data_IF_750392023473
#
_entry.id   IF_750392023473
#
_cell.length_a   1.000
_cell.length_b   1.000
_cell.length_c   1.000
_cell.angle_alpha   90.00
_cell.angle_beta   90.00
_cell.angle_gamma   90.00
#
_symmetry.space_group_name_H-M   'P 1'
#
loop_
_entity.id
_entity.type
_entity.pdbx_description
1 polymer ?
#
# COMPACT_ATOMS: atom_id res chain seq x y z
N UNK A 1 -31.78 12.15 26.90
CA UNK A 1 -32.19 11.90 25.55
C UNK A 1 -31.07 10.65 25.48
N UNK A 2 -32.22 9.80 25.15
CA UNK A 2 -30.92 8.43 24.43
C UNK A 2 -30.94 8.96 23.26
N UNK A 3 -29.14 8.53 22.68
CA UNK A 3 -28.66 8.76 21.57
C UNK A 3 -28.47 7.22 20.92
N UNK A 4 -28.69 7.27 19.45
CA UNK A 4 -28.76 5.80 18.98
C UNK A 4 -27.24 5.85 18.87
N UNK A 5 -27.02 4.88 18.87
CA UNK A 5 -25.83 3.52 18.66
C UNK A 5 -24.90 3.74 17.32
N UNK A 6 -23.98 4.64 17.19
CA UNK A 6 -23.18 4.66 16.30
C UNK A 6 -21.51 4.47 16.61
N UNK A 7 -20.63 3.71 15.94
CA UNK A 7 -19.02 3.36 16.17
C UNK A 7 -18.77 4.83 15.50
N UNK A 8 -17.36 5.28 16.44
CA UNK A 8 -16.79 6.46 16.07
C UNK A 8 -15.63 5.64 15.29
N UNK A 9 -14.96 7.17 14.54
CA UNK A 9 -13.28 6.58 13.83
C UNK A 9 -12.91 7.82 13.89
N UNK A 10 -11.39 8.07 14.67
CA UNK A 10 -10.90 8.80 14.77
C UNK A 10 -9.32 8.92 13.79
N UNK A 11 -9.73 10.17 13.24
CA UNK A 11 -8.24 10.54 12.99
C UNK A 11 -6.96 11.68 12.84
N UNK A 12 -6.20 11.21 13.09
CA UNK A 12 -5.26 11.95 13.94
C UNK A 12 -3.74 12.14 12.69
N UNK A 13 -3.17 13.74 12.07
CA UNK A 13 -2.20 14.04 11.20
C UNK A 13 -1.31 14.87 12.11
N UNK A 14 -0.03 14.68 11.65
CA UNK A 14 1.03 15.71 12.35
C UNK A 14 1.40 16.64 11.09
N UNK A 15 0.42 18.05 11.07
CA UNK A 15 1.18 19.32 9.73
C UNK A 15 1.61 20.10 10.80
N UNK A 16 2.64 20.47 9.46
CA UNK A 16 3.25 21.61 10.60
C UNK A 16 2.85 23.06 9.40
N UNK A 17 2.06 23.76 10.15
CA UNK A 17 2.11 25.31 9.31
C UNK A 17 2.43 25.74 8.59
N UNK A 18 3.15 25.79 7.31
CA UNK A 18 3.84 27.03 6.76
C UNK A 18 2.56 27.79 6.25
N UNK A 19 2.53 28.99 5.95
CA UNK A 19 1.24 29.92 5.29
C UNK A 19 2.15 30.21 3.80
N UNK A 20 0.87 29.56 3.40
CA UNK A 20 0.97 29.97 1.66
C UNK A 20 0.04 31.20 1.72
N UNK A 21 0.53 32.30 1.52
CA UNK A 21 -0.26 33.60 1.18
C UNK A 21 -0.57 33.12 -0.84
N UNK A 22 -1.58 33.33 -0.78
CA UNK A 22 -2.19 32.71 -2.56
C UNK A 22 -1.68 33.77 -3.84
N UNK A 23 -2.08 33.11 -4.57
CA UNK A 23 -2.54 34.24 -5.59
C UNK A 23 -3.65 33.39 -6.84
N UNK A 24 -5.00 34.00 -6.81
CA UNK A 24 -6.49 33.72 -7.85
C UNK A 24 -5.85 33.84 -9.13
N UNK A 25 -6.49 32.90 -10.00
CA UNK A 25 -7.00 33.43 -11.14
C UNK A 25 -8.14 32.81 -11.26
N UNK A 26 -8.98 32.75 -12.27
CA UNK A 26 -10.24 32.70 -12.66
C UNK A 26 -10.24 31.93 -13.87
N UNK A 27 -11.23 30.62 -14.15
CA UNK A 27 -12.11 30.59 -15.81
C UNK A 27 -12.77 29.71 -15.45
N UNK A 28 -14.11 30.21 -15.79
CA UNK A 28 -15.24 29.11 -16.02
C UNK A 28 -15.63 29.62 -17.70
N UNK A 29 -15.83 28.08 -17.89
CA UNK A 29 -16.94 27.78 -19.02
C UNK A 29 -17.56 26.76 -18.94
N UNK A 30 -18.95 26.44 -18.44
CA UNK A 30 -19.50 25.22 -18.89
C UNK A 30 -19.20 25.34 -20.87
N UNK A 31 -19.46 23.93 -21.33
CA UNK A 31 -19.66 23.29 -22.33
C UNK A 31 -20.84 22.21 -22.19
N UNK A 32 -22.06 22.07 -22.90
CA UNK A 32 -22.83 20.94 -22.90
C UNK A 32 -22.70 19.22 -23.90
N UNK A 33 -23.04 18.49 -23.38
CA UNK A 33 -23.19 17.09 -24.34
C UNK A 33 -23.44 17.17 -25.35
N UNK A 34 -23.19 17.18 -26.64
CA UNK A 34 -24.31 16.19 -27.59
C UNK A 34 -24.38 15.26 -28.00
N UNK A 35 -25.73 14.37 -28.14
CA UNK A 35 -25.81 13.12 -28.60
C UNK A 35 -25.57 12.94 -30.27
N UNK A 36 -25.12 12.30 -31.06
CA UNK A 36 -26.37 11.52 -32.18
C UNK A 36 -25.63 9.61 -32.14
N UNK A 37 -26.10 8.90 -32.45
CA UNK A 37 -26.13 7.60 -32.50
C UNK A 37 -25.57 6.52 -33.91
N UNK A 38 -25.66 5.49 -33.52
CA UNK A 38 -26.57 4.68 -34.89
C UNK A 38 -27.60 3.51 -34.78
N UNK A 39 -28.47 2.95 -35.21
CA UNK A 39 -29.17 1.80 -35.18
C UNK A 39 -28.78 1.19 -36.35
N UNK A 40 -29.05 -0.39 -37.19
CA UNK A 40 -29.68 -1.67 -36.53
C UNK A 40 -29.25 -2.76 -36.95
N UNK A 41 -28.77 -3.59 -36.88
CA UNK A 41 -29.31 -5.02 -36.88
C UNK A 41 -28.89 -5.75 -38.52
N UNK A 42 -27.48 -6.84 -38.18
CA UNK A 42 -28.64 -8.67 -39.02
C UNK A 42 -28.16 -9.72 -38.35
N UNK A 43 -28.36 -10.34 -38.90
CA UNK A 43 -28.69 -11.97 -38.27
C UNK A 43 -27.26 -12.70 -38.94
N UNK A 44 -26.60 -13.61 -38.94
CA UNK A 44 -26.10 -15.20 -39.04
C UNK A 44 -25.24 -15.79 -38.37
N UNK A 45 -25.69 -17.37 -37.47
CA UNK A 45 -25.62 -18.55 -37.77
C UNK A 45 -24.23 -19.20 -37.71
N UNK A 46 -23.67 -19.76 -36.50
CA UNK A 46 -22.89 -21.03 -36.18
C UNK A 46 -21.60 -20.92 -37.20
N UNK A 47 -20.77 -21.05 -36.29
CA UNK A 47 -19.87 -22.14 -35.37
C UNK A 47 -19.61 -22.89 -34.46
N UNK A 48 -19.43 -24.07 -34.32
CA UNK A 48 -19.39 -24.23 -33.23
C UNK A 48 -18.00 -24.07 -32.20
N UNK A 49 -17.74 -22.96 -31.51
CA UNK A 49 -16.44 -23.53 -30.72
C UNK A 49 -16.99 -23.71 -29.11
N UNK A 50 -16.45 -25.11 -28.74
CA UNK A 50 -16.91 -24.98 -27.28
C UNK A 50 -15.78 -24.01 -26.33
N UNK A 51 -16.54 -22.69 -26.16
CA UNK A 51 -16.21 -22.13 -25.49
C UNK A 51 -15.70 -22.99 -23.73
N UNK A 52 -14.79 -23.33 -23.39
CA UNK A 52 -13.94 -23.93 -22.22
C UNK A 52 -14.78 -22.71 -21.18
N UNK A 53 -15.33 -23.10 -19.83
CA UNK A 53 -15.88 -21.99 -19.16
C UNK A 53 -14.38 -20.84 -18.96
N UNK A 54 -15.38 -19.27 -18.97
CA UNK A 54 -14.19 -18.67 -19.02
C UNK A 54 -13.13 -18.72 -17.73
N UNK A 55 -11.91 -19.17 -18.11
CA UNK A 55 -11.65 -19.08 -16.77
C UNK A 55 -11.15 -18.22 -16.07
N UNK A 56 -11.68 -18.02 -14.63
CA UNK A 56 -11.83 -17.24 -13.54
C UNK A 56 -10.43 -16.50 -13.73
N UNK A 57 -10.15 -15.39 -14.57
CA UNK A 57 -8.81 -15.32 -14.42
C UNK A 57 -8.52 -14.13 -13.72
N UNK A 58 -7.62 -14.01 -13.29
CA UNK A 58 -6.84 -13.33 -11.47
C UNK A 58 -7.28 -11.99 -11.46
N UNK A 59 -8.01 -10.76 -10.48
CA UNK A 59 -7.91 -9.71 -10.48
C UNK A 59 -6.41 -8.75 -11.04
N UNK A 60 -5.58 -9.33 -11.03
CA UNK A 60 -4.35 -8.69 -11.53
C UNK A 60 -3.92 -9.04 -12.37
N UNK A 61 -4.45 -10.29 -13.51
CA UNK A 61 -4.10 -10.44 -15.02
C UNK A 61 -4.38 -9.44 -15.80
N UNK A 62 -2.74 -9.38 -16.78
CA UNK A 62 -2.40 -8.32 -17.72
C UNK A 62 -1.91 -7.34 -17.15
N UNK A 63 -1.63 -6.98 -15.61
CA UNK A 63 -0.94 -6.12 -14.92
C UNK A 63 0.07 -6.30 -14.44
N UNK A 64 1.27 -5.28 -14.19
CA UNK A 64 2.60 -5.20 -13.75
C UNK A 64 2.47 -5.37 -12.20
N UNK A 65 3.24 -6.10 -11.64
CA UNK A 65 3.57 -6.58 -9.95
C UNK A 65 4.64 -6.00 -9.61
N UNK A 66 4.28 -5.24 -8.65
CA UNK A 66 5.64 -4.72 -7.56
C UNK A 66 5.55 -5.76 -6.75
N UNK A 67 6.52 -6.25 -6.21
CA UNK A 67 6.61 -7.39 -5.15
C UNK A 67 7.46 -7.27 -3.85
N UNK A 68 6.93 -7.41 -3.17
CA UNK A 68 6.73 -6.99 -1.76
C UNK A 68 6.40 -7.17 0.04
N UNK A 69 6.80 -7.09 0.63
CA UNK A 69 5.34 -6.91 2.39
C UNK A 69 4.84 -5.67 2.15
N UNK A 70 5.13 -4.42 1.93
CA UNK A 70 4.42 -3.33 1.96
C UNK A 70 3.58 -2.75 2.86
N UNK A 71 4.54 -3.00 4.05
CA UNK A 71 3.75 -2.84 5.47
C UNK A 71 3.60 -1.33 5.32
N UNK A 72 5.25 -0.58 5.48
CA UNK A 72 5.00 0.77 5.87
C UNK A 72 3.83 1.41 4.55
N UNK A 73 4.20 1.00 3.54
CA UNK A 73 4.01 1.58 2.08
C UNK A 73 4.70 3.37 1.93
N UNK A 74 6.01 2.91 2.58
CA UNK A 74 6.89 4.18 2.04
C UNK A 74 7.63 4.41 1.17
N UNK A 75 8.57 5.55 0.22
CA UNK A 75 9.01 5.91 -0.77
C UNK A 75 9.18 4.88 -1.52
N UNK A 76 9.82 4.13 -0.94
CA UNK A 76 10.53 3.23 -1.93
C UNK A 76 9.31 1.92 -2.58
N UNK A 77 8.27 1.82 -1.83
CA UNK A 77 7.63 1.20 -2.06
C UNK A 77 6.80 1.97 -3.30
N UNK A 78 6.74 3.41 -3.12
CA UNK A 78 6.06 4.00 -3.66
C UNK A 78 6.57 4.07 -5.31
N UNK A 79 8.46 4.04 -5.19
CA UNK A 79 8.69 4.03 -6.34
C UNK A 79 8.78 2.84 -7.14
N UNK A 80 8.37 1.59 -6.43
CA UNK A 80 8.32 -0.11 -7.49
C UNK A 80 6.88 0.45 -7.84
N UNK A 81 5.75 1.03 -7.09
CA UNK A 81 4.91 1.26 -8.12
C UNK A 81 4.82 2.13 -8.97
N UNK A 82 5.54 3.36 -9.15
CA UNK A 82 6.01 4.26 -10.23
C UNK A 82 6.17 3.20 -11.65
N UNK A 83 7.36 2.47 -10.93
CA UNK A 83 8.05 1.62 -12.51
C UNK A 83 7.06 0.89 -13.05
N UNK A 84 6.19 0.56 -12.34
CA UNK A 84 5.23 -0.62 -12.90
C UNK A 84 4.52 0.16 -13.46
N UNK A 85 3.89 1.38 -13.04
CA UNK A 85 2.62 2.02 -13.80
C UNK A 85 3.21 2.63 -14.89
N UNK A 86 4.68 3.05 -15.32
CA UNK A 86 5.28 3.18 -16.67
C UNK A 86 5.02 2.13 -17.96
N UNK A 87 4.98 0.61 -17.18
CA UNK A 87 4.94 -0.39 -18.26
C UNK A 87 3.31 -0.74 -18.38
N UNK A 88 2.36 -0.67 -17.33
CA UNK A 88 1.44 -1.32 -17.50
C UNK A 88 0.62 -0.27 -15.85
N UNK A 89 -0.75 -1.44 -15.74
CA UNK A 89 -1.38 -0.92 -14.59
C UNK A 89 -0.72 -1.59 -13.37
N UNK A 90 -0.21 -1.15 -11.91
CA UNK A 90 0.57 -1.09 -10.97
C UNK A 90 -0.29 -1.75 -10.27
N UNK A 91 -0.18 -2.79 -9.78
CA UNK A 91 -0.65 -3.48 -8.66
C UNK A 91 0.97 -3.83 -7.39
N UNK A 92 0.27 -3.54 -6.18
CA UNK A 92 0.87 -4.36 -5.07
C UNK A 92 0.96 -5.83 -4.94
N UNK A 93 1.97 -6.55 -5.21
CA UNK A 93 1.76 -8.06 -4.75
C UNK A 93 2.17 -8.29 -2.90
N UNK A 94 1.04 -8.23 -2.17
CA UNK A 94 1.96 -8.54 -0.92
C UNK A 94 1.66 -9.61 -0.28
N UNK A 95 2.45 -10.08 0.73
CA UNK A 95 2.50 -11.34 1.25
C UNK A 95 2.20 -10.97 3.09
N UNK A 96 0.48 -11.64 2.97
CA UNK A 96 0.30 -11.88 4.14
C UNK A 96 0.33 -12.87 5.38
N UNK A 97 0.05 -12.91 6.43
CA UNK A 97 0.47 -13.46 6.89
C UNK A 97 1.68 -14.24 7.78
N UNK A 98 2.41 -13.88 7.03
CA UNK A 98 4.07 -14.27 7.26
C UNK A 98 4.47 -13.88 8.56
N UNK A 99 4.10 -12.98 9.50
CA UNK A 99 4.32 -12.96 11.02
C UNK A 99 4.20 -14.43 11.75
N UNK A 100 3.26 -14.92 11.49
CA UNK A 100 2.17 -15.93 12.22
C UNK A 100 3.31 -17.09 11.69
N UNK A 101 3.40 -17.35 10.27
CA UNK A 101 4.11 -18.67 9.51
C UNK A 101 5.33 -18.65 10.15
N UNK A 102 6.05 -17.68 10.56
CA UNK A 102 7.14 -17.53 11.30
C UNK A 102 7.50 -17.58 12.52
N UNK A 103 6.48 -17.37 13.24
CA UNK A 103 6.41 -17.68 14.74
C UNK A 103 7.13 -16.07 14.92
N UNK A 104 6.94 -14.98 15.00
CA UNK A 104 7.11 -13.46 14.67
C UNK A 104 6.16 -13.34 15.75
N UNK A 105 6.62 -12.48 16.91
CA UNK A 105 5.57 -11.46 17.71
C UNK A 105 4.69 -10.70 17.14
N UNK A 106 3.55 -10.56 17.13
CA UNK A 106 2.76 -9.95 16.54
C UNK A 106 2.89 -8.10 16.36
N UNK A 107 2.94 -7.57 15.08
CA UNK A 107 3.53 -6.49 15.66
C UNK A 107 1.89 -5.34 14.70
N UNK A 108 1.68 -3.92 15.35
CA UNK A 108 0.92 -3.04 14.67
C UNK A 108 1.00 -2.76 13.35
N UNK A 109 0.42 -2.88 12.51
CA UNK A 109 0.59 -2.38 11.28
C UNK A 109 0.54 -0.89 11.29
N UNK A 110 1.92 -0.45 10.37
CA UNK A 110 1.86 0.79 10.16
C UNK A 110 1.33 1.85 9.62
N UNK A 111 0.81 0.76 8.25
CA UNK A 111 -0.72 1.64 7.93
C UNK A 111 -1.82 0.97 8.20
N UNK A 112 -3.19 1.37 8.84
CA UNK A 112 -4.45 0.82 9.11
C UNK A 112 -5.03 0.24 8.13
N UNK A 113 -5.51 -0.97 7.97
CA UNK A 113 -5.72 -1.67 6.75
C UNK A 113 -6.73 -0.53 5.97
N UNK A 114 -7.77 0.15 6.98
CA UNK A 114 -8.99 0.79 6.35
C UNK A 114 -7.77 2.00 5.16
N UNK A 115 -6.89 2.33 5.78
CA UNK A 115 -6.16 4.16 5.53
C UNK A 115 -5.81 3.38 4.12
N UNK A 116 -5.37 2.04 3.67
CA UNK A 116 -4.03 1.81 2.86
C UNK A 116 -4.50 2.16 1.42
N UNK A 117 -5.83 2.25 1.26
CA UNK A 117 -6.63 2.90 -0.09
C UNK A 117 -6.27 4.09 -0.25
N UNK A 118 -6.60 4.89 0.75
CA UNK A 118 -6.49 6.48 0.29
C UNK A 118 -4.59 6.59 0.53
N UNK A 119 -3.68 5.97 0.81
CA UNK A 119 -2.25 5.88 0.91
C UNK A 119 -1.81 5.31 -0.90
N UNK A 120 -2.85 4.29 -0.94
CA UNK A 120 -2.37 4.02 -3.14
C UNK A 120 -3.10 4.88 -3.25
N UNK A 121 -4.50 5.61 -3.44
CA UNK A 121 -4.87 6.67 -4.05
C UNK A 121 -4.30 7.70 -3.78
N UNK A 122 -3.59 8.00 -2.97
CA UNK A 122 -2.26 9.50 -3.27
C UNK A 122 -1.55 9.41 -3.91
N UNK A 123 -0.84 8.17 -4.51
CA UNK A 123 0.35 7.88 -5.57
C UNK A 123 -0.15 8.31 -6.89
N UNK A 124 -1.30 8.22 -7.62
CA UNK A 124 -1.75 8.30 -8.85
C UNK A 124 -1.70 9.03 -9.47
N UNK A 125 -1.09 10.72 -9.24
CA UNK A 125 -0.44 11.61 -10.21
C UNK A 125 1.06 11.64 -9.89
N UNK A 126 1.95 10.54 -9.06
CA UNK A 126 3.14 9.60 -9.52
C UNK A 126 3.07 8.67 -10.46
N UNK A 127 1.94 7.75 -10.50
CA UNK A 127 1.88 6.77 -11.39
C UNK A 127 0.83 7.01 -12.59
N UNK A 128 0.82 8.21 -12.96
CA UNK A 128 0.23 8.52 -14.67
C UNK A 128 -1.25 8.41 -14.23
N UNK A 129 -1.70 9.16 -12.94
CA UNK A 129 -3.38 8.77 -12.75
C UNK A 129 -4.06 7.34 -12.76
N UNK A 130 -2.71 6.25 -12.89
CA UNK A 130 -3.49 5.18 -11.99
C UNK A 130 -3.17 5.12 -10.81
N UNK A 131 -4.17 4.53 -9.72
CA UNK A 131 -4.48 4.22 -8.98
C UNK A 131 -3.87 2.81 -8.73
N UNK A 132 -2.44 2.64 -8.12
CA UNK A 132 -2.01 1.32 -7.55
C UNK A 132 -3.29 0.32 -6.89
N UNK A 133 -3.07 -0.75 -7.13
CA UNK A 133 -4.18 -2.03 -6.24
C UNK A 133 -3.47 -2.67 -5.51
N UNK A 134 -3.53 -3.13 -4.32
CA UNK A 134 -2.98 -4.15 -3.41
C UNK A 134 -3.91 -5.46 -4.02
N UNK A 135 -3.07 -6.69 -3.73
CA UNK A 135 -3.71 -8.09 -3.92
C UNK A 135 -2.22 -8.56 -3.08
N UNK A 136 -3.74 -9.42 -1.93
CA UNK A 136 -3.11 -9.80 -1.30
C UNK A 136 -2.88 -11.87 -1.30
N UNK A 137 -1.69 -12.45 -1.30
CA UNK A 137 -1.18 -13.59 -1.06
C UNK A 137 -1.27 -14.11 -0.23
N UNK A 138 -1.78 -15.01 1.09
CA UNK A 138 -1.10 -15.89 1.56
C UNK A 138 0.09 -16.67 1.28
N UNK A 139 1.47 -16.41 2.89
CA UNK A 139 2.55 -16.58 2.41
C UNK A 139 2.40 -18.04 2.47
N UNK A 140 1.78 -18.32 3.79
CA UNK A 140 1.78 -19.91 4.02
C UNK A 140 1.26 -20.76 2.28
N UNK A 141 0.51 -20.24 1.52
CA UNK A 141 0.67 -20.85 -0.01
C UNK A 141 2.01 -20.89 -0.92
N UNK A 142 3.12 -19.99 -0.37
CA UNK A 142 4.06 -19.63 -1.84
C UNK A 142 5.27 -19.92 -0.70
N UNK A 143 5.32 -20.15 0.57
CA UNK A 143 6.57 -19.95 1.63
C UNK A 143 7.30 -21.37 0.52
N UNK A 144 6.88 -22.39 0.21
CA UNK A 144 7.32 -23.54 -0.21
C UNK A 144 7.99 -23.73 -1.56
N UNK A 145 7.37 -22.77 -2.42
CA UNK A 145 7.91 -22.45 -3.64
C UNK A 145 9.75 -22.08 -3.81
N UNK A 146 9.58 -23.43 -5.25
CA UNK A 146 10.65 -22.89 -5.46
C UNK A 146 11.20 -21.46 -6.12
N UNK A 147 11.88 -20.49 -6.58
CA UNK A 147 12.10 -19.30 -7.04
C UNK A 147 11.17 -19.95 -8.66
N UNK A 148 11.91 -20.88 -9.53
CA UNK A 148 10.90 -21.22 -10.63
C UNK A 148 9.46 -21.26 -10.43
N UNK A 149 9.25 -22.09 -9.69
CA UNK A 149 7.29 -22.61 -9.39
C UNK A 149 6.67 -21.14 -8.84
N UNK A 150 7.42 -19.98 -8.05
CA UNK A 150 6.84 -18.74 -8.03
C UNK A 150 6.54 -18.15 -9.34
N UNK A 151 7.50 -18.33 -10.18
CA UNK A 151 7.23 -17.45 -11.43
C UNK A 151 6.55 -17.45 -12.31
N UNK A 152 6.58 -19.83 -12.20
CA UNK A 152 5.48 -20.13 -13.29
C UNK A 152 4.23 -19.36 -12.60
N UNK A 153 3.97 -19.51 -11.01
CA UNK A 153 2.84 -19.23 -10.63
C UNK A 153 2.13 -17.33 -10.69
N UNK A 154 3.31 -16.88 -10.91
CA UNK A 154 3.17 -15.02 -11.06
C UNK A 154 2.37 -15.75 -12.75
N UNK A 155 2.83 -16.05 -13.55
CA UNK A 155 2.70 -16.31 -15.19
C UNK A 155 1.19 -17.12 -15.25
N UNK A 156 1.44 -18.10 -14.99
CA UNK A 156 0.03 -19.40 -15.26
C UNK A 156 -1.16 -18.78 -14.61
N UNK A 157 -1.10 -18.47 -13.05
CA UNK A 157 -2.08 -19.09 -12.06
C UNK A 157 -2.29 -17.00 -11.84
N UNK A 158 -1.86 -16.23 -11.79
CA UNK A 158 -2.24 -14.81 -11.49
C UNK A 158 -1.63 -14.40 -13.63
N UNK A 159 -1.57 -14.54 -14.72
CA UNK A 159 -1.63 -14.03 -15.18
C UNK A 159 -1.24 -12.46 -15.62
N UNK A 160 0.39 -12.01 -14.99
CA UNK A 160 0.53 -11.51 -14.94
C UNK A 160 1.29 -11.13 -16.32
N UNK A 161 1.87 -9.83 -16.60
CA UNK A 161 2.74 -9.44 -18.03
C UNK A 161 3.99 -9.14 -17.36
N UNK A 162 4.02 -8.43 -16.43
CA UNK A 162 5.77 -8.21 -15.65
C UNK A 162 6.07 -8.11 -14.28
N UNK A 163 6.96 -8.10 -13.91
CA UNK A 163 7.19 -7.97 -12.30
C UNK A 163 8.35 -6.82 -12.12
N UNK A 164 8.32 -5.89 -10.92
CA UNK A 164 8.94 -4.81 -10.55
C UNK A 164 9.40 -5.40 -8.93
N UNK A 165 11.07 -5.04 -9.24
CA UNK A 165 11.20 -5.65 -7.83
C UNK A 165 12.69 -4.60 -6.99
N UNK A 166 12.82 -4.59 -6.06
CA UNK A 166 14.32 -4.01 -5.61
C UNK A 166 15.63 -4.72 -6.29
N UNK A 167 16.35 -4.45 -6.27
CA UNK A 167 17.87 -5.10 -6.20
C UNK A 167 18.28 -5.89 -4.94
N UNK A 168 17.52 -6.11 -4.14
CA UNK A 168 18.13 -6.41 -2.73
C UNK A 168 16.65 -7.36 -2.76
N UNK A 169 16.26 -7.56 -3.33
CA UNK A 169 14.40 -8.51 -3.40
C UNK A 169 15.41 -10.00 -3.44
N UNK A 170 14.89 -11.11 -2.40
CA UNK A 170 14.68 -12.27 -1.94
C UNK A 170 13.81 -13.33 -2.29
N UNK A 171 13.40 -14.29 -2.99
CA UNK A 171 12.12 -14.69 -2.98
C UNK A 171 12.50 -16.69 -3.21
N UNK A 172 11.34 -17.29 -3.53
CA UNK A 172 11.62 -18.59 -3.19
C UNK A 172 11.94 -18.89 -1.85
N UNK A 173 11.95 -20.94 -1.88
CA UNK A 173 12.02 -21.15 -0.46
C UNK A 173 13.27 -20.69 0.18
N UNK A 174 13.42 -20.49 1.40
CA UNK A 174 14.29 -19.99 2.23
C UNK A 174 15.07 -19.57 1.58
N UNK A 175 14.39 -17.86 0.78
CA UNK A 175 14.91 -16.71 -0.25
C UNK A 175 16.08 -17.37 -1.15
N UNK A 176 15.89 -18.59 -1.53
CA UNK A 176 16.68 -19.49 -2.40
C UNK A 176 17.43 -18.57 -3.42
N UNK A 177 16.45 -17.60 -4.22
CA UNK A 177 16.01 -17.03 -5.37
C UNK A 177 16.59 -15.42 -5.55
N UNK A 178 17.22 -14.57 -5.67
CA UNK A 178 17.89 -13.30 -6.00
C UNK A 178 17.10 -12.26 -7.58
N UNK A 179 17.65 -10.85 -7.67
CA UNK A 179 17.35 -10.52 -8.28
C UNK A 179 17.29 -10.89 -9.87
N UNK A 180 18.58 -11.43 -10.04
CA UNK A 180 19.18 -12.19 -11.53
C UNK A 180 18.28 -13.17 -11.96
N UNK A 181 18.15 -13.71 -10.61
CA UNK A 181 17.08 -15.12 -10.98
C UNK A 181 15.96 -15.03 -11.54
N UNK A 182 15.42 -13.75 -10.47
CA UNK A 182 13.74 -13.23 -11.28
C UNK A 182 13.88 -12.98 -13.01
N UNK A 183 14.86 -12.03 -13.25
CA UNK A 183 15.19 -11.56 -14.30
C UNK A 183 15.11 -13.16 -15.66
N UNK A 184 16.14 -14.00 -14.97
CA UNK A 184 16.36 -15.05 -16.21
C UNK A 184 14.97 -15.98 -15.84
N UNK A 185 14.61 -15.65 -14.99
CA UNK A 185 13.20 -17.19 -14.78
C UNK A 185 12.51 -16.47 -15.51
N UNK A 186 11.76 -14.92 -15.21
CA UNK A 186 11.03 -14.01 -16.16
C UNK A 186 10.63 -13.95 -17.49
N UNK A 187 12.14 -14.17 -18.10
CA UNK A 187 12.29 -14.06 -19.43
C UNK A 187 11.96 -16.04 -19.77
N UNK A 188 12.09 -16.79 -19.18
CA UNK A 188 11.82 -17.77 -19.39
C UNK A 188 10.14 -18.64 -19.42
N UNK A 189 9.54 -17.55 -18.92
CA UNK A 189 7.66 -17.43 -18.78
C UNK A 189 7.54 -16.38 -19.44
N UNK A 190 8.02 -16.16 -20.73
CA UNK A 190 7.81 -14.42 -21.02
C UNK A 190 6.85 -13.22 -20.34
N UNK A 191 7.59 -13.13 -18.97
CA UNK A 191 7.49 -11.85 -18.56
C UNK A 191 8.35 -10.98 -18.21
N UNK A 192 7.94 -9.63 -18.36
CA UNK A 192 8.81 -8.67 -18.36
C UNK A 192 9.43 -8.05 -16.47
N UNK A 193 10.42 -8.01 -16.69
CA UNK A 193 11.01 -7.96 -15.32
C UNK A 193 12.14 -6.70 -14.90
N UNK A 194 11.65 -5.81 -14.30
CA UNK A 194 12.27 -4.24 -13.93
C UNK A 194 13.18 -4.67 -12.24
N UNK A 195 13.94 -4.48 -12.32
CA UNK A 195 14.98 -3.94 -11.00
C UNK A 195 15.23 -3.38 -10.95
N UNK A 196 14.88 -2.20 -10.15
CA UNK A 196 15.01 -1.17 -9.65
C UNK A 196 16.29 -1.04 -8.12
N UNK A 197 16.73 0.32 -8.10
CA UNK A 197 17.84 0.15 -6.61
C UNK A 197 17.61 1.15 -5.73
N UNK A 198 17.44 0.34 -4.61
CA UNK A 198 16.84 0.69 -3.98
C UNK A 198 16.74 2.77 -3.23
N UNK A 199 15.46 3.05 -2.64
CA UNK A 199 15.55 4.62 -2.75
C UNK A 199 16.21 4.71 -1.14
N UNK A 200 17.40 5.36 -1.31
CA UNK A 200 18.26 5.65 -0.49
C UNK A 200 17.49 7.07 1.03
N UNK A 201 17.69 6.57 2.27
CA UNK A 201 17.62 7.60 3.70
C UNK A 201 18.68 8.68 3.08
N UNK A 202 17.78 9.96 3.06
CA UNK A 202 18.82 11.48 3.33
C UNK A 202 19.18 11.63 4.14
N UNK A 203 18.88 10.83 5.55
CA UNK A 203 19.26 11.26 7.17
C UNK A 203 20.44 10.50 7.14
N UNK A 204 20.96 9.59 6.07
CA UNK A 204 21.90 8.85 6.60
C UNK A 204 23.23 8.85 5.24
N UNK A 205 24.33 9.62 5.53
CA UNK A 205 25.32 8.89 5.00
C UNK A 205 25.93 8.09 5.55
N UNK A 206 25.76 7.10 5.49
CA UNK A 206 26.26 5.50 5.45
C UNK A 206 26.97 5.64 6.59
N UNK A 207 26.29 5.24 8.12
CA UNK A 207 27.11 4.52 9.03
C UNK A 207 26.49 3.92 10.47
N UNK A 208 25.32 4.95 10.66
CA UNK A 208 24.75 4.51 12.12
C UNK A 208 23.53 4.10 12.27
N UNK A 209 23.05 2.84 12.71
CA UNK A 209 22.48 2.05 12.88
C UNK A 209 23.38 0.88 13.12
N UNK A 210 23.16 1.05 14.55
CA UNK A 210 23.99 -0.26 15.59
C UNK A 210 23.49 -1.76 14.56
N UNK A 211 24.59 -2.44 14.12
CA UNK A 211 24.52 -3.70 13.48
C UNK A 211 23.97 -4.96 14.01
N UNK A 212 22.56 -5.19 13.87
CA UNK A 212 22.09 -6.97 13.91
C UNK A 212 21.54 -6.98 12.54
N UNK A 213 21.01 -6.03 11.62
CA UNK A 213 20.95 -6.44 10.36
C UNK A 213 22.30 -5.92 9.09
N UNK A 214 22.82 -6.86 9.08
CA UNK A 214 24.08 -6.18 7.95
C UNK A 214 24.00 -6.29 6.50
N UNK A 215 22.27 -6.13 6.56
CA UNK A 215 21.47 -5.92 4.91
C UNK A 215 21.21 -4.57 4.69
N UNK A 216 20.87 -3.61 5.71
CA UNK A 216 20.15 -2.48 5.06
C UNK A 216 21.70 -1.05 5.14
N UNK A 217 21.72 -1.27 3.74
CA UNK A 217 22.78 0.06 3.32
C UNK A 217 22.08 1.33 3.55
N UNK A 218 21.49 2.10 4.22
CA UNK A 218 20.95 3.04 4.34
C UNK A 218 19.68 3.14 3.09
N UNK A 219 19.07 1.95 2.98
CA UNK A 219 17.95 2.13 2.25
C UNK A 219 16.54 2.56 2.92
N UNK A 220 15.57 3.23 2.90
CA UNK A 220 14.31 3.16 3.14
C UNK A 220 13.53 2.01 3.22
N UNK A 221 13.53 1.73 4.45
CA UNK A 221 12.43 0.53 4.90
C UNK A 221 10.97 0.59 6.16
N UNK A 222 10.14 -0.53 6.12
CA UNK A 222 9.24 -0.72 7.20
C UNK A 222 10.08 -0.60 8.50
N UNK A 223 11.63 -0.95 8.83
CA UNK A 223 12.29 -0.96 9.87
C UNK A 223 12.41 0.19 10.43
N UNK A 224 13.16 1.26 9.35
CA UNK A 224 13.46 2.51 9.86
C UNK A 224 12.20 3.24 10.00
N UNK A 225 11.20 3.34 9.72
CA UNK A 225 9.79 3.67 10.26
C UNK A 225 9.23 3.40 11.06
N UNK A 226 9.77 2.06 11.63
CA UNK A 226 8.98 1.61 13.07
C UNK A 226 10.09 2.65 14.19
N UNK A 227 11.64 2.46 13.43
CA UNK A 227 12.05 2.98 14.47
C UNK A 227 11.85 4.60 14.90
N UNK A 228 11.46 5.25 13.94
CA UNK A 228 11.33 7.05 13.86
C UNK A 228 9.95 7.12 14.72
N UNK A 229 8.99 6.15 14.31
CA UNK A 229 8.01 6.02 15.01
C UNK A 229 8.07 5.79 16.97
N UNK A 230 8.86 4.90 17.16
CA UNK A 230 9.08 4.92 18.35
C UNK A 230 9.89 5.33 19.37
N UNK A 231 10.63 6.44 18.50
CA UNK A 231 11.49 7.19 18.89
C UNK A 231 10.31 8.83 18.90
N UNK A 232 9.21 8.31 18.27
CA UNK A 232 8.53 9.89 18.24
C UNK A 232 8.96 10.86 17.05
N UNK A 233 9.68 10.55 16.69
CA UNK A 233 10.70 11.62 15.25
C UNK A 233 9.76 11.14 14.36
N UNK A 234 8.70 12.24 14.01
CA UNK A 234 7.50 12.15 13.26
C UNK A 234 7.83 12.94 12.13
N UNK A 235 8.64 13.67 12.10
CA UNK A 235 9.86 14.31 10.57
C UNK A 235 10.25 13.43 10.01
N UNK A 236 10.82 12.46 10.85
CA UNK A 236 11.85 11.84 10.04
C UNK A 236 10.80 10.64 9.42
N UNK A 237 9.70 10.35 10.50
CA UNK A 237 8.74 9.22 9.72
C UNK A 237 7.97 9.60 8.43
N UNK A 238 7.56 11.19 8.52
CA UNK A 238 7.29 11.75 7.12
C UNK A 238 7.87 11.67 6.15
N UNK A 239 9.53 11.91 6.45
CA UNK A 239 10.34 12.17 4.89
C UNK A 239 10.24 10.45 4.54
N UNK A 240 10.80 9.58 5.35
CA UNK A 240 10.37 8.58 4.95
C UNK A 240 9.38 7.43 4.05
N UNK A 241 7.95 8.19 4.83
CA UNK A 241 6.90 7.21 4.26
C UNK A 241 6.33 8.09 3.13
N UNK A 242 7.00 9.83 3.20
CA UNK A 242 6.80 10.27 1.19
C UNK A 242 5.08 11.06 1.53
N UNK A 243 5.01 11.53 3.31
CA UNK A 243 3.15 11.83 3.70
C UNK A 243 3.50 11.66 5.12
N UNK A 244 2.68 12.30 5.85
CA UNK A 244 2.67 12.30 7.28
C UNK A 244 1.65 10.82 7.37
N UNK A 245 2.21 10.39 8.47
CA UNK A 245 1.90 9.27 9.07
C UNK A 245 0.42 9.48 10.19
N UNK A 246 -0.91 8.86 10.12
CA UNK A 246 -1.99 8.72 10.13
C UNK A 246 -2.44 7.39 11.32
N UNK A 247 -2.72 7.98 12.69
CA UNK A 247 -2.91 7.04 13.44
C UNK A 247 -4.65 7.20 13.47
N UNK A 248 -5.09 5.38 13.29
CA UNK A 248 -6.57 5.47 13.10
C UNK A 248 -7.07 4.73 14.33
N UNK A 249 -8.04 4.91 15.18
CA UNK A 249 -8.82 4.45 16.17
C UNK A 249 -10.17 3.78 15.91
N UNK A 250 -10.21 2.85 16.05
CA UNK A 250 -11.97 2.23 16.59
C UNK A 250 -12.09 2.38 18.17
N UNK A 251 -13.12 2.96 18.05
CA UNK A 251 -14.12 2.75 19.47
C UNK A 251 -14.82 2.49 19.49
N UNK A 252 -15.03 1.72 20.92
CA UNK A 252 -16.25 1.14 21.10
C UNK A 252 -17.28 2.11 22.02
N UNK A 253 -18.44 1.10 22.21
CA UNK A 253 -19.58 2.04 23.50
C UNK A 253 -18.71 2.68 24.83
N UNK A 254 -17.50 1.85 25.08
CA UNK A 254 -17.55 2.34 26.89
C UNK A 254 -16.24 3.37 26.53
N UNK A 255 -15.57 3.25 25.19
CA UNK A 255 -14.37 4.07 24.90
C UNK A 255 -14.88 5.05 25.02
N UNK A 256 -13.79 6.30 26.28
CA UNK A 256 -13.83 7.90 26.40
C UNK A 256 -13.55 8.56 25.40
N UNK A 257 -14.22 9.68 24.86
CA UNK A 257 -13.24 10.76 24.27
C UNK A 257 -13.82 11.77 25.27
N UNK A 258 -13.24 12.31 25.45
CA UNK A 258 -12.96 13.79 26.23
C UNK A 258 -12.03 15.17 25.31
N UNK A 259 -13.11 16.08 24.86
CA UNK A 259 -12.33 16.92 24.16
C UNK A 259 -12.11 17.81 25.03
N UNK A 260 -11.05 18.67 25.42
CA UNK A 260 -10.68 19.91 26.04
C UNK A 260 -10.41 20.86 25.26
N UNK A 261 -10.14 22.57 25.32
CA UNK A 261 -9.98 23.66 24.77
C UNK A 261 -8.62 23.27 23.83
N UNK A 262 -7.76 22.51 24.44
CA UNK A 262 -6.93 22.37 23.94
C UNK A 262 -6.43 20.78 23.53
N UNK A 263 -6.89 20.11 24.14
CA UNK A 263 -6.51 18.43 24.06
C UNK A 263 -7.84 17.74 23.47
N UNK A 264 -7.26 16.45 23.15
CA UNK A 264 -8.72 15.22 23.05
C UNK A 264 -7.78 14.01 23.88
N UNK A 265 -8.45 13.95 24.77
CA UNK A 265 -7.94 12.51 25.69
C UNK A 265 -9.12 11.84 25.65
N UNK A 266 -8.23 10.38 25.38
CA UNK A 266 -8.76 9.13 25.03
C UNK A 266 -8.42 8.07 25.71
N UNK A 267 -10.16 7.79 26.38
CA UNK A 267 -9.67 6.53 27.22
C UNK A 267 -9.95 5.15 26.34
N UNK A 268 -8.63 4.70 26.42
CA UNK A 268 -8.99 3.41 25.64
C UNK A 268 -8.61 2.03 26.55
N UNK A 269 -9.73 0.91 26.36
CA UNK A 269 -9.39 -0.40 27.39
C UNK A 269 -8.89 -1.53 26.92
N UNK A 270 -8.18 -0.76 26.10
CA UNK A 270 -7.15 -1.96 25.01
C UNK A 270 -5.92 -1.19 24.30
N UNK A 271 -4.98 -0.92 25.10
CA UNK A 271 -4.20 -0.22 24.18
C UNK A 271 -3.13 -1.45 23.47
N UNK A 272 -3.59 -1.80 22.33
CA UNK A 272 -2.23 -2.48 21.78
C UNK A 272 -1.26 -1.91 20.40
N UNK A 273 -0.89 -0.54 20.87
CA UNK A 273 -0.92 0.45 20.08
C UNK A 273 0.83 0.61 20.38
N UNK A 274 1.48 0.43 19.34
CA UNK A 274 3.01 0.53 19.59
C UNK A 274 3.60 2.10 19.51
N UNK A 275 2.67 3.16 19.71
CA UNK A 275 2.99 4.84 19.83
C UNK A 275 3.17 5.05 21.50
N UNK A 276 3.73 5.71 22.05
CA UNK A 276 4.19 6.43 23.05
C UNK A 276 2.94 7.70 22.43
N UNK A 277 1.62 7.98 22.93
CA UNK A 277 0.99 9.05 22.11
C UNK A 277 1.80 10.40 23.41
N UNK A 278 3.10 10.47 23.42
CA UNK A 278 3.67 11.45 23.91
C UNK A 278 4.06 12.96 23.04
N UNK A 279 3.98 12.66 22.26
CA UNK A 279 3.67 14.00 21.33
C UNK A 279 3.05 14.78 20.99
N UNK A 280 3.11 15.99 21.23
CA UNK A 280 2.21 16.94 21.08
C UNK A 280 2.01 17.68 19.33
N UNK A 281 2.28 16.44 18.65
CA UNK A 281 2.10 17.07 16.80
C UNK A 281 0.94 16.23 16.51
N UNK A 282 -0.01 15.88 16.99
CA UNK A 282 -1.26 15.02 16.54
C UNK A 282 -2.23 16.22 15.85
N UNK A 283 -2.66 16.35 15.26
CA UNK A 283 -3.71 16.73 14.78
C UNK A 283 -5.03 16.07 14.55
N UNK A 284 -6.33 16.11 15.16
CA UNK A 284 -7.16 15.56 14.52
C UNK A 284 -7.95 16.44 13.44
N UNK A 285 -8.01 15.69 12.41
CA UNK A 285 -8.21 16.20 11.05
C UNK A 285 -9.65 15.67 11.01
N UNK A 286 -10.35 14.94 11.91
CA UNK A 286 -11.62 14.62 11.33
C UNK A 286 -11.91 13.58 12.12
N UNK A 287 -13.59 13.53 12.49
CA UNK A 287 -14.20 12.38 13.08
C UNK A 287 -15.12 11.63 12.25
N UNK A 288 -14.87 10.60 11.63
CA UNK A 288 -15.84 10.11 10.73
C UNK A 288 -16.54 8.84 10.80
N UNK A 289 -18.06 8.80 10.89
CA UNK A 289 -19.21 8.42 11.60
C UNK A 289 -19.19 6.22 10.47
N UNK A 290 -19.04 5.72 11.39
CA UNK A 290 -19.07 4.49 10.38
C UNK A 290 -20.44 4.47 10.36
N UNK A 291 -21.18 5.26 8.94
CA UNK A 291 -22.39 4.85 8.85
C UNK A 291 -22.58 3.46 8.38
N UNK A 292 -23.81 2.58 9.37
CA UNK A 292 -24.12 1.19 9.04
C UNK A 292 -25.03 1.56 7.62
N UNK A 293 -24.41 1.46 6.46
CA UNK A 293 -25.28 1.22 5.18
C UNK A 293 -26.95 0.53 5.13
N UNK A 294 -27.36 1.37 5.13
CA UNK A 294 -29.13 0.97 4.72
C UNK A 294 -29.54 1.78 5.13
N UNK A 295 -30.42 2.71 3.25
CA UNK A 295 -31.81 2.67 3.65
C UNK A 295 -31.60 2.97 1.61
#
# INVERSE_FOLDING_TARGET
>A
MSFSTERFRFLLNNDDCRRDNGLRDPYVNCIQPTKSPPLPGCLSQNEDCQESPPEKLSPIAGGIVALGKFDALHIGHRELAIQASKVGIPFLLSFVGMAEVLGWEPRAPIVAKCDRKRVLSSWAPNCGNLTPREFHIEFSKVRYLTPRQFVEKLSLELGVRGVVAGENYRFGYKAAGDASDLVRLCEEYGLGAYIISSVMDKKQDSKEINASDSMERGQVSSTRVRHALAKGDMNYASELLGRHHRLMLMMEENDGVMIDTTHIHLELDVLATCIPLTSQDFRLLGIDFAGSGTF
#
